data_IF_040099107083
#
_entry.id   IF_040099107083
#
_cell.length_a   1.000
_cell.length_b   1.000
_cell.length_c   1.000
_cell.angle_alpha   90.00
_cell.angle_beta   90.00
_cell.angle_gamma   90.00
#
_symmetry.space_group_name_H-M   'P 1'
#
loop_
_entity.id
_entity.type
_entity.pdbx_description
1 polymer ?
#
# COMPACT_ATOMS: atom_id res chain seq x y z
N UNK A 1 -58.37 -2.23 -36.52
CA UNK A 1 -57.12 -1.28 -36.90
C UNK A 1 -56.97 -0.98 -36.16
N UNK A 2 -55.46 -1.12 -36.55
CA UNK A 2 -53.90 -0.52 -36.06
C UNK A 2 -53.44 -0.16 -34.20
N UNK A 3 -52.55 -0.58 -34.30
CA UNK A 3 -51.17 -0.52 -33.90
C UNK A 3 -50.72 0.60 -33.37
N UNK A 4 -49.82 1.41 -32.11
CA UNK A 4 -48.40 1.29 -32.32
C UNK A 4 -48.15 1.87 -30.73
N UNK A 5 -47.21 1.52 -30.38
CA UNK A 5 -45.65 1.88 -28.91
C UNK A 5 -46.65 2.16 -27.54
N UNK A 6 -46.34 1.14 -26.81
CA UNK A 6 -45.13 1.20 -26.10
C UNK A 6 -43.65 2.10 -26.47
N UNK A 7 -43.12 2.90 -25.50
CA UNK A 7 -41.61 2.61 -25.24
C UNK A 7 -41.19 3.66 -24.43
N UNK A 8 -40.83 3.08 -23.30
CA UNK A 8 -39.52 3.83 -22.45
C UNK A 8 -39.79 4.98 -21.34
N UNK A 9 -40.85 4.45 -20.29
CA UNK A 9 -40.42 4.74 -19.05
C UNK A 9 -40.09 4.12 -18.35
N UNK A 10 -38.55 4.03 -18.49
CA UNK A 10 -37.34 2.54 -17.83
C UNK A 10 -35.92 2.77 -17.92
N UNK A 11 -35.81 4.84 -17.93
CA UNK A 11 -34.44 4.96 -17.82
C UNK A 11 -34.02 5.47 -16.33
N UNK A 12 -35.08 5.73 -15.70
CA UNK A 12 -34.79 6.51 -14.27
C UNK A 12 -35.03 5.63 -13.18
N UNK A 13 -34.52 4.11 -12.70
CA UNK A 13 -34.80 3.41 -11.68
C UNK A 13 -33.20 2.93 -12.18
N UNK A 14 -32.06 2.89 -13.00
CA UNK A 14 -31.18 1.88 -12.54
C UNK A 14 -29.90 3.23 -12.22
N UNK A 15 -30.06 4.05 -11.74
CA UNK A 15 -29.44 5.23 -10.75
C UNK A 15 -29.50 5.01 -9.18
N UNK A 16 -30.05 3.92 -8.71
CA UNK A 16 -30.23 4.36 -7.24
C UNK A 16 -29.49 3.41 -6.68
N UNK A 17 -29.10 2.35 -7.04
CA UNK A 17 -28.26 1.32 -7.06
C UNK A 17 -27.23 0.77 -7.97
N UNK A 18 -26.33 2.28 -7.58
CA UNK A 18 -25.08 1.56 -8.19
C UNK A 18 -24.62 1.98 -6.70
N UNK A 19 -24.58 0.24 -6.10
CA UNK A 19 -24.29 -0.21 -5.23
C UNK A 19 -22.54 0.36 -4.62
N UNK A 20 -22.54 0.90 -3.36
CA UNK A 20 -21.47 1.24 -2.89
C UNK A 20 -20.45 -0.37 -3.29
N UNK A 21 -19.69 -0.20 -4.24
CA UNK A 21 -19.01 -1.44 -4.85
C UNK A 21 -18.63 -2.04 -3.56
N UNK A 22 -18.87 -3.06 -3.07
CA UNK A 22 -18.17 -3.75 -1.78
C UNK A 22 -16.63 -3.42 -1.90
N UNK A 23 -16.35 -3.15 -0.45
CA UNK A 23 -14.50 -3.04 -0.86
C UNK A 23 -14.03 -4.45 -1.03
N UNK A 24 -13.46 -3.89 -2.38
CA UNK A 24 -12.35 -5.33 -3.25
C UNK A 24 -11.47 -5.81 -1.80
N UNK A 25 -11.99 -7.24 -1.56
CA UNK A 25 -11.32 -7.96 -0.19
C UNK A 25 -9.81 -7.83 -0.39
N UNK A 26 -9.38 -7.66 -1.57
CA UNK A 26 -7.46 -7.25 -1.54
C UNK A 26 -7.33 -6.20 -0.76
N UNK A 27 -8.57 -5.30 -1.19
CA UNK A 27 -7.79 -3.51 -0.85
C UNK A 27 -8.58 -3.71 0.88
N UNK A 28 -8.90 -4.08 1.36
CA UNK A 28 -9.56 -4.14 2.58
C UNK A 28 -8.80 -4.21 3.57
N UNK A 29 -7.69 -5.91 3.17
CA UNK A 29 -6.65 -6.03 4.02
C UNK A 29 -5.28 -5.20 3.91
N UNK A 30 -5.68 -3.67 3.27
CA UNK A 30 -5.12 -2.79 3.31
C UNK A 30 -5.62 -2.01 4.21
N UNK A 31 -6.13 -1.06 5.67
CA UNK A 31 -5.91 -0.23 6.00
C UNK A 31 -5.33 0.82 5.65
N UNK A 32 -6.24 1.98 5.51
CA UNK A 32 -5.35 3.39 5.49
C UNK A 32 -5.48 4.05 6.97
N UNK A 33 -4.33 4.34 7.20
CA UNK A 33 -3.74 4.98 8.59
C UNK A 33 -4.34 5.88 8.91
N UNK A 34 -5.03 6.02 10.54
CA UNK A 34 -5.84 6.88 10.64
C UNK A 34 -5.40 8.47 9.97
N UNK A 35 -6.12 9.59 10.34
CA UNK A 35 -5.61 10.84 9.54
C UNK A 35 -5.08 11.81 10.58
N UNK A 36 -4.81 11.42 11.80
CA UNK A 36 -3.93 11.84 13.15
C UNK A 36 -2.29 11.07 12.80
N UNK A 37 -2.75 10.42 11.62
CA UNK A 37 -0.90 9.66 11.84
C UNK A 37 -0.55 10.29 9.98
N UNK A 38 -1.60 10.56 8.89
CA UNK A 38 -1.33 10.73 8.20
C UNK A 38 -0.76 12.08 7.65
N UNK A 39 -1.88 13.13 8.41
CA UNK A 39 -2.11 14.64 8.41
C UNK A 39 -0.28 15.23 8.60
N UNK A 40 0.29 14.99 9.19
CA UNK A 40 1.80 15.24 9.49
C UNK A 40 2.17 15.31 8.07
N UNK A 41 2.13 14.31 7.18
CA UNK A 41 3.17 13.87 5.99
C UNK A 41 2.06 14.71 4.92
N UNK A 42 0.78 15.00 5.52
CA UNK A 42 0.43 15.96 4.20
C UNK A 42 0.53 17.85 4.22
N UNK A 43 1.12 17.97 5.52
CA UNK A 43 1.20 19.67 5.88
C UNK A 43 2.63 19.79 4.95
N UNK A 44 3.66 19.35 5.34
CA UNK A 44 4.53 19.63 4.76
C UNK A 44 5.74 18.41 4.30
N UNK A 45 6.83 18.58 3.25
CA UNK A 45 7.81 17.72 2.85
C UNK A 45 7.87 16.72 1.88
N UNK A 46 8.63 15.92 1.28
CA UNK A 46 8.60 15.39 0.15
C UNK A 46 7.44 14.81 -0.09
N UNK A 47 6.58 13.85 1.08
CA UNK A 47 5.37 12.85 0.56
C UNK A 47 3.95 13.87 0.28
N UNK A 48 4.30 15.35 0.87
CA UNK A 48 2.73 15.84 1.09
C UNK A 48 2.23 16.10 -0.17
N UNK A 49 2.96 16.53 -1.43
CA UNK A 49 2.22 15.93 -2.68
C UNK A 49 0.65 14.91 -3.08
N UNK A 50 1.39 13.73 -2.77
CA UNK A 50 1.43 12.46 -2.42
C UNK A 50 -0.17 12.24 -1.51
N UNK A 51 -0.20 12.72 -0.45
CA UNK A 51 -0.99 12.88 0.93
C UNK A 51 -1.71 13.14 -0.14
N UNK A 52 -1.71 14.54 -0.24
CA UNK A 52 -3.06 15.47 -0.83
C UNK A 52 -3.56 15.13 -1.93
N UNK A 53 -3.15 14.33 -2.86
CA UNK A 53 -3.85 13.70 -4.18
C UNK A 53 -4.50 12.41 -3.31
N UNK A 54 -3.92 11.39 -2.65
CA UNK A 54 -4.83 10.59 -2.19
C UNK A 54 -6.52 11.12 -1.04
N UNK A 55 -6.10 12.38 -0.87
CA UNK A 55 -7.60 12.88 -0.01
C UNK A 55 -8.21 13.28 -0.45
N UNK A 56 -7.67 13.56 -2.20
CA UNK A 56 -8.60 14.05 -3.27
C UNK A 56 -9.28 12.61 -4.09
N UNK A 57 -9.02 11.44 -3.90
CA UNK A 57 -8.88 10.53 -4.62
C UNK A 57 -8.43 10.29 -5.82
N UNK A 58 -7.47 10.89 -6.13
CA UNK A 58 -6.54 10.73 -6.78
C UNK A 58 -5.44 9.86 -7.05
N UNK A 59 -5.85 8.55 -6.47
CA UNK A 59 -5.40 7.46 -6.22
C UNK A 59 -4.23 6.93 -7.16
N UNK A 60 -3.89 7.07 -8.73
CA UNK A 60 -3.28 7.13 -9.53
C UNK A 60 -2.28 7.81 -9.30
N UNK A 61 -2.31 9.35 -9.61
CA UNK A 61 -1.26 10.40 -8.96
C UNK A 61 -0.90 10.12 -7.84
N UNK A 62 -1.60 10.14 -6.67
CA UNK A 62 -0.91 9.69 -5.26
C UNK A 62 0.28 8.80 -5.22
N UNK A 63 -0.15 7.56 -5.63
CA UNK A 63 0.72 6.91 -6.00
C UNK A 63 2.32 7.41 -6.64
N UNK A 64 1.68 7.60 -7.92
CA UNK A 64 3.23 7.92 -8.21
C UNK A 64 3.85 9.16 -7.92
N UNK A 65 3.43 10.28 -6.81
CA UNK A 65 3.87 11.19 -6.32
C UNK A 65 4.66 10.30 -5.19
N UNK A 66 4.10 9.87 -4.33
CA UNK A 66 4.62 9.05 -3.13
C UNK A 66 5.71 7.99 -4.06
N UNK A 67 5.77 7.82 -4.58
CA UNK A 67 6.93 6.58 -5.49
C UNK A 67 8.25 7.23 -6.05
N UNK A 68 7.63 8.58 -6.37
CA UNK A 68 8.77 9.49 -7.16
C UNK A 68 9.50 10.58 -5.92
N UNK A 69 8.62 10.75 -4.45
CA UNK A 69 8.96 11.18 -3.34
C UNK A 69 9.83 10.65 -2.45
N UNK A 70 9.61 8.77 -2.82
CA UNK A 70 10.52 7.91 -1.77
C UNK A 70 11.83 8.02 -3.14
N UNK A 71 11.54 7.69 -3.60
CA UNK A 71 13.06 7.48 -4.60
C UNK A 71 13.78 8.85 -4.44
N UNK A 72 13.09 9.96 -4.63
CA UNK A 72 13.89 11.11 -3.90
C UNK A 72 14.80 11.03 -3.00
N UNK A 73 13.88 10.66 -1.67
CA UNK A 73 14.56 10.98 -0.38
C UNK A 73 15.91 9.66 -0.03
N UNK A 74 15.42 8.71 -0.76
CA UNK A 74 16.24 7.14 -1.14
C UNK A 74 17.78 7.13 -1.70
N UNK A 75 17.80 8.39 -2.45
CA UNK A 75 18.99 8.88 -3.14
C UNK A 75 19.92 9.86 -2.80
N UNK A 76 19.17 10.82 -1.78
CA UNK A 76 19.66 11.73 -0.92
C UNK A 76 20.30 10.95 -0.04
N UNK A 77 19.76 9.94 0.50
CA UNK A 77 20.43 9.35 1.56
C UNK A 77 21.90 8.40 1.25
N UNK A 78 21.38 7.67 -0.04
CA UNK A 78 22.13 6.71 -0.60
C UNK A 78 23.51 7.69 -0.78
N UNK A 79 23.14 8.85 -1.75
CA UNK A 79 24.95 9.75 -2.01
C UNK A 79 25.15 10.36 -0.99
N UNK A 80 24.66 10.45 0.25
CA UNK A 80 25.36 10.49 1.69
C UNK A 80 26.33 9.50 2.04
N UNK A 81 25.77 8.45 2.08
CA UNK A 81 26.21 7.03 2.26
C UNK A 81 27.13 6.93 1.13
N UNK A 82 27.28 6.52 0.19
CA UNK A 82 27.91 6.11 -0.90
C UNK A 82 29.02 7.19 -1.78
N UNK A 83 28.95 7.72 -0.95
CA UNK A 83 30.12 9.36 -0.61
C UNK A 83 31.03 8.66 0.52
N UNK A 84 31.83 7.70 0.33
CA UNK A 84 32.68 6.66 1.11
C UNK A 84 34.06 8.10 0.44
N UNK A 85 34.37 8.55 1.82
CA UNK A 85 35.32 9.39 2.84
C UNK A 85 35.25 10.74 3.36
N UNK A 86 35.13 10.56 4.89
CA UNK A 86 35.22 11.42 5.14
C UNK A 86 34.20 12.51 5.61
N UNK A 87 32.92 12.55 4.99
CA UNK A 87 32.33 13.91 4.83
C UNK A 87 30.83 13.29 5.32
N UNK A 88 31.41 13.39 7.15
CA UNK A 88 30.56 12.81 8.50
C UNK A 88 29.16 14.13 8.51
N UNK A 89 29.80 15.70 8.26
CA UNK A 89 29.09 16.58 7.98
C UNK A 89 27.89 16.24 7.17
N UNK A 90 28.36 15.92 5.74
CA UNK A 90 26.89 15.00 4.96
C UNK A 90 26.33 13.88 5.17
N UNK A 91 26.53 13.03 6.05
CA UNK A 91 25.96 12.11 6.20
C UNK A 91 24.81 12.12 7.58
N UNK A 92 25.27 12.82 8.95
CA UNK A 92 25.03 13.68 9.67
C UNK A 92 23.92 14.90 8.87
N UNK A 93 23.91 15.54 7.98
CA UNK A 93 22.86 16.52 7.60
C UNK A 93 22.07 15.73 6.74
N UNK A 94 22.34 14.68 5.93
CA UNK A 94 21.05 13.70 5.39
C UNK A 94 20.27 12.89 6.81
N UNK A 95 20.86 12.78 7.44
CA UNK A 95 19.69 11.96 9.02
C UNK A 95 19.39 12.92 9.29
N UNK A 96 20.06 14.38 9.69
CA UNK A 96 19.28 15.04 10.70
C UNK A 96 18.00 15.94 9.63
N UNK A 97 17.87 15.68 8.18
CA UNK A 97 16.76 16.57 7.20
C UNK A 97 16.13 15.24 7.11
N UNK A 98 16.01 13.64 7.35
CA UNK A 98 15.07 12.52 6.91
C UNK A 98 14.92 11.97 7.91
N UNK A 99 15.50 11.77 8.93
CA UNK A 99 15.32 10.44 10.23
C UNK A 99 14.77 10.86 11.19
N UNK A 100 15.53 12.35 11.72
CA UNK A 100 15.05 13.14 12.63
C UNK A 100 14.26 14.61 13.14
N UNK A 101 14.14 14.86 11.61
CA UNK A 101 13.07 15.62 11.14
C UNK A 101 11.91 14.74 11.91
N UNK A 102 10.79 15.84 12.37
CA UNK A 102 8.96 15.31 12.53
C UNK A 102 7.92 16.03 11.75
N UNK A 103 7.38 14.99 11.22
CA UNK A 103 7.57 13.40 10.78
C UNK A 103 8.68 13.51 10.10
N UNK A 104 9.09 12.07 10.98
CA UNK A 104 10.93 11.60 9.88
C UNK A 104 10.11 11.19 8.47
N UNK A 105 10.99 11.74 7.51
CA UNK A 105 10.70 11.00 5.87
C UNK A 105 11.39 10.09 5.77
N UNK A 106 11.88 9.35 6.37
CA UNK A 106 12.45 7.68 6.18
C UNK A 106 12.57 7.50 7.87
N UNK A 107 12.71 6.00 7.68
CA UNK A 107 13.13 4.95 8.95
C UNK A 107 14.52 4.33 8.71
N UNK A 108 15.47 4.44 10.09
CA UNK A 108 16.24 2.96 9.82
C UNK A 108 15.28 1.39 9.55
N UNK A 109 16.28 0.82 8.76
CA UNK A 109 16.19 -0.66 8.73
C UNK A 109 17.43 -1.13 8.68
N UNK A 110 17.21 -2.71 9.23
CA UNK A 110 18.46 -3.45 9.42
C UNK A 110 19.04 -3.54 8.23
N UNK A 111 18.87 -3.18 6.53
CA UNK A 111 19.98 -3.14 5.54
C UNK A 111 20.00 -2.02 4.94
N UNK A 112 18.93 -1.50 5.19
CA UNK A 112 19.08 0.32 4.32
C UNK A 112 17.77 1.46 4.90
N UNK A 113 17.41 2.15 4.50
CA UNK A 113 16.24 2.84 4.89
C UNK A 113 15.35 2.88 3.86
N UNK A 114 13.73 2.98 4.96
CA UNK A 114 12.01 3.15 4.28
C UNK A 114 11.46 4.09 4.51
N UNK A 115 10.68 4.27 3.60
CA UNK A 115 9.36 5.37 3.73
C UNK A 115 8.96 5.03 5.70
N UNK A 116 7.97 5.99 6.12
CA UNK A 116 7.62 5.78 7.04
C UNK A 116 6.14 5.64 7.16
N UNK A 117 6.03 4.08 8.06
CA UNK A 117 4.87 2.95 7.85
C UNK A 117 3.63 3.72 7.38
N UNK A 118 3.13 5.21 7.82
CA UNK A 118 1.99 5.43 7.24
C UNK A 118 2.50 5.60 6.32
N UNK A 119 3.20 6.45 5.54
CA UNK A 119 3.26 6.73 4.20
C UNK A 119 3.29 5.07 3.20
N UNK A 120 3.83 3.96 3.97
CA UNK A 120 3.45 3.07 3.10
C UNK A 120 2.20 2.59 3.22
N UNK A 121 1.83 2.42 4.39
CA UNK A 121 0.55 1.80 3.88
C UNK A 121 -0.28 2.75 3.24
N UNK A 122 -0.29 4.06 3.41
CA UNK A 122 -1.27 4.92 2.22
C UNK A 122 -0.46 4.30 0.87
N UNK A 123 0.50 5.00 0.37
CA UNK A 123 0.95 4.11 -0.94
C UNK A 123 0.43 3.00 -1.79
N UNK A 124 0.74 1.72 -0.42
CA UNK A 124 -0.12 0.43 -0.83
C UNK A 124 -1.55 0.47 -0.83
N UNK A 125 -2.44 1.48 -0.43
CA UNK A 125 -3.70 1.59 -0.53
C UNK A 125 -4.01 2.12 -2.34
N UNK A 126 -3.25 3.44 -2.40
CA UNK A 126 -3.53 3.95 -3.67
C UNK A 126 -3.25 3.00 -4.52
N UNK A 127 -2.05 2.04 -4.27
CA UNK A 127 -1.67 1.12 -5.07
C UNK A 127 -3.03 -0.02 -5.75
N UNK A 128 -3.54 -0.07 -4.76
CA UNK A 128 -4.46 -0.93 -4.46
C UNK A 128 -6.12 -0.94 -5.29
N UNK A 129 -6.21 0.86 -5.22
CA UNK A 129 -7.47 1.23 -5.40
C UNK A 129 -6.91 1.54 -6.83
N UNK A 130 -6.41 1.40 -7.26
CA UNK A 130 -6.20 0.95 -8.84
C UNK A 130 -5.74 0.18 -9.79
N UNK A 131 -5.92 -0.97 -9.23
CA UNK A 131 -5.30 -2.76 -8.91
C UNK A 131 -4.49 -2.93 -9.52
N UNK A 132 -3.14 -1.95 -9.20
CA UNK A 132 -1.93 -1.97 -9.35
C UNK A 132 -1.37 -3.28 -7.38
N UNK A 133 -2.09 -4.73 -7.63
CA UNK A 133 -1.62 -5.52 -6.69
C UNK A 133 -0.06 -5.59 -6.50
N UNK A 134 0.42 -6.00 -7.44
CA UNK A 134 1.86 -6.15 -6.95
C UNK A 134 2.41 -4.84 -6.55
N UNK A 135 2.26 -3.57 -6.86
CA UNK A 135 3.10 -2.22 -6.33
C UNK A 135 2.36 -2.32 -4.82
N UNK A 136 0.93 -2.82 -4.90
CA UNK A 136 0.55 -2.33 -3.32
C UNK A 136 1.51 -3.70 -2.40
N UNK A 137 1.34 -4.84 -2.67
CA UNK A 137 2.31 -5.24 -1.95
C UNK A 137 3.87 -5.09 -1.74
N UNK A 138 4.41 -4.58 -2.85
CA UNK A 138 5.75 -4.18 -2.61
C UNK A 138 5.97 -2.66 -1.98
N UNK A 139 5.01 -2.00 -1.23
CA UNK A 139 5.04 -1.19 -0.67
C UNK A 139 4.89 -1.61 1.19
N UNK A 140 4.62 -2.37 1.01
CA UNK A 140 4.12 -3.59 2.39
C UNK A 140 5.42 -4.61 3.61
N UNK A 141 5.89 -4.91 1.77
CA UNK A 141 7.10 -6.21 1.88
C UNK A 141 7.89 -5.42 2.78
N UNK A 142 8.48 -4.43 2.89
CA UNK A 142 9.75 -4.03 3.90
C UNK A 142 9.51 -3.72 5.11
N UNK A 143 8.18 -3.47 5.30
CA UNK A 143 7.65 -3.60 6.90
C UNK A 143 7.36 -4.97 7.08
N UNK A 144 6.92 -5.70 6.23
CA UNK A 144 6.61 -7.35 6.70
C UNK A 144 7.82 -8.14 6.80
N UNK A 145 9.21 -7.39 5.92
CA UNK A 145 10.46 -7.76 6.53
C UNK A 145 10.96 -7.94 7.73
N UNK A 146 10.24 -6.19 8.10
CA UNK A 146 11.10 -5.72 9.64
C UNK A 146 9.99 -6.02 10.67
N UNK A 147 9.39 -7.74 10.57
CA UNK A 147 8.73 -8.52 11.35
C UNK A 147 7.21 -7.44 11.95
N UNK A 148 6.46 -6.53 10.94
CA UNK A 148 5.14 -5.83 11.09
C UNK A 148 4.32 -6.98 10.83
N UNK A 149 3.79 -8.26 11.68
CA UNK A 149 2.55 -9.10 11.25
C UNK A 149 1.37 -8.13 10.34
N UNK A 150 1.03 -7.04 10.82
CA UNK A 150 0.10 -6.80 9.78
C UNK A 150 -0.01 -6.05 8.70
N UNK A 151 1.81 -5.84 8.59
CA UNK A 151 1.95 -5.53 7.38
C UNK A 151 2.00 -6.67 6.29
N UNK A 152 2.87 -8.10 6.83
CA UNK A 152 2.75 -8.82 6.44
C UNK A 152 1.48 -9.77 5.91
N UNK A 153 0.55 -9.90 6.74
CA UNK A 153 -1.07 -10.03 6.34
C UNK A 153 -1.26 -9.10 5.24
N UNK A 154 -1.23 -8.05 5.26
CA UNK A 154 -1.84 -7.23 4.09
C UNK A 154 -1.18 -7.69 2.87
N UNK A 155 0.35 -7.80 2.87
CA UNK A 155 1.43 -7.95 1.47
C UNK A 155 0.85 -9.48 1.07
N UNK A 156 0.61 -10.42 1.97
CA UNK A 156 0.79 -12.00 1.75
C UNK A 156 -1.42 -12.24 0.78
N UNK A 157 -1.72 -11.21 1.55
CA UNK A 157 -3.52 -11.34 0.83
C UNK A 157 -3.31 -10.65 -0.73
N UNK A 158 -2.89 -9.31 -0.63
CA UNK A 158 -2.11 -8.29 -2.05
C UNK A 158 -1.72 -9.61 -2.94
N UNK A 159 -0.51 -9.95 -2.45
CA UNK A 159 -0.33 -11.39 -3.46
C UNK A 159 -0.66 -12.39 -3.92
N UNK A 160 -1.64 -12.72 -2.94
CA UNK A 160 -2.61 -14.23 -3.57
C UNK A 160 -3.39 -13.82 -4.21
N UNK A 161 -4.11 -12.57 -4.22
CA UNK A 161 -5.10 -12.08 -5.33
C UNK A 161 -4.09 -11.20 -6.82
N UNK A 162 -2.98 -10.62 -6.56
CA UNK A 162 -2.19 -10.83 -7.86
C UNK A 162 -1.61 -12.03 -8.62
N UNK A 163 -2.01 -13.59 -7.90
CA UNK A 163 -1.76 -15.11 -7.95
C UNK A 163 -0.35 -15.39 -7.78
N UNK A 164 0.65 -14.54 -7.10
CA UNK A 164 1.95 -14.77 -6.11
C UNK A 164 1.82 -15.92 -5.25
N UNK A 165 0.56 -16.66 -5.52
CA UNK A 165 0.46 -17.85 -4.04
C UNK A 165 1.54 -18.39 -3.20
N UNK A 166 2.78 -18.77 -4.16
CA UNK A 166 4.37 -19.10 -3.01
C UNK A 166 4.74 -17.99 -2.46
N UNK A 167 4.36 -17.01 -2.93
CA UNK A 167 5.08 -15.60 -2.41
C UNK A 167 4.37 -15.40 -1.16
N UNK A 168 3.13 -15.22 -1.17
CA UNK A 168 2.07 -14.70 -0.08
C UNK A 168 2.15 -15.67 0.85
N UNK A 169 2.42 -17.22 0.88
CA UNK A 169 2.44 -18.07 1.98
C UNK A 169 3.68 -18.32 2.68
N UNK A 170 5.03 -17.70 1.48
CA UNK A 170 6.87 -17.55 2.26
C UNK A 170 6.48 -16.53 3.45
N UNK A 171 5.65 -14.98 3.28
CA UNK A 171 5.15 -13.57 4.40
C UNK A 171 4.47 -14.66 5.49
N UNK A 172 4.49 -15.81 5.40
CA UNK A 172 3.23 -16.44 7.04
C UNK A 172 4.21 -17.22 7.41
N UNK A 173 4.54 -17.07 8.71
CA UNK A 173 5.40 -17.91 9.50
C UNK A 173 4.49 -19.22 9.81
N UNK A 174 4.96 -20.35 9.78
CA UNK A 174 4.25 -21.46 10.14
C UNK A 174 3.29 -21.72 11.14
N UNK A 175 4.07 -20.87 12.49
CA UNK A 175 4.12 -20.55 13.81
C UNK A 175 3.17 -19.62 14.72
N UNK A 176 2.48 -18.95 13.29
CA UNK A 176 1.78 -17.64 13.37
C UNK A 176 1.60 -17.23 14.62
N UNK A 177 0.67 -16.50 15.47
CA UNK A 177 0.17 -16.49 16.52
C UNK A 177 -0.84 -15.19 16.63
N UNK A 178 0.11 -14.00 15.65
CA UNK A 178 -1.17 -13.21 15.38
C UNK A 178 -2.33 -13.51 14.55
N UNK A 179 -3.20 -12.93 14.84
CA UNK A 179 -4.83 -12.87 14.30
C UNK A 179 -4.69 -12.82 12.55
N UNK A 180 -4.23 -11.70 12.05
CA UNK A 180 -4.01 -10.97 11.05
C UNK A 180 -3.64 -12.32 10.15
N UNK A 181 -1.90 -12.92 10.86
CA UNK A 181 -1.60 -13.98 10.27
C UNK A 181 -1.81 -14.74 9.40
N UNK A 182 -2.88 -15.66 10.95
CA UNK A 182 -3.63 -16.70 10.82
C UNK A 182 -4.60 -16.53 9.90
N UNK A 183 -5.38 -15.18 9.53
CA UNK A 183 -6.59 -15.18 8.81
C UNK A 183 -5.73 -15.22 7.66
N UNK A 184 -4.97 -14.92 7.18
CA UNK A 184 -4.18 -14.10 5.94
C UNK A 184 -3.78 -15.71 5.09
N UNK A 185 -3.49 -16.75 6.08
CA UNK A 185 -2.68 -18.10 5.70
C UNK A 185 -4.12 -18.99 5.59
N UNK A 186 -5.10 -18.90 6.43
CA UNK A 186 -6.53 -19.73 6.14
C UNK A 186 -6.87 -19.32 4.56
N UNK A 187 -7.21 -17.70 4.40
CA UNK A 187 -7.33 -17.53 2.90
C UNK A 187 -6.53 -18.17 2.20
N UNK A 188 -5.22 -18.03 1.97
CA UNK A 188 -4.53 -18.78 0.87
C UNK A 188 -4.46 -20.03 0.67
N UNK A 189 -4.89 -21.09 2.12
CA UNK A 189 -4.79 -22.47 2.06
C UNK A 189 -6.75 -22.83 0.99
N UNK A 190 -7.51 -21.89 1.46
CA UNK A 190 -8.21 -22.24 0.96
C UNK A 190 -8.80 -21.68 -0.27
N UNK A 191 -8.14 -20.83 -1.05
CA UNK A 191 -8.20 -20.37 -2.48
C UNK A 191 -7.22 -21.54 -3.26
N UNK A 192 -5.97 -21.84 -2.90
CA UNK A 192 -5.22 -23.04 -3.21
C UNK A 192 -5.67 -24.39 -3.02
N UNK A 193 -6.91 -24.75 -2.15
CA UNK A 193 -7.55 -26.23 -2.37
C UNK A 193 -8.81 -25.63 -3.31
N UNK A 194 -9.48 -24.68 -3.53
CA UNK A 194 -10.37 -24.45 -4.81
C UNK A 194 -9.99 -24.30 -6.32
N UNK A 195 -8.56 -24.25 -6.39
CA UNK A 195 -7.80 -24.52 -7.27
C UNK A 195 -7.53 -25.49 -7.83
N UNK A 196 -7.31 -26.55 -6.74
CA UNK A 196 -6.89 -27.75 -7.17
C UNK A 196 -7.94 -28.83 -7.49
N UNK A 197 -9.37 -28.36 -7.55
CA UNK A 197 -10.63 -29.38 -7.61
C UNK A 197 -11.17 -28.49 -8.61
N UNK A 198 -10.52 -27.54 -9.81
CA UNK A 198 -11.29 -27.02 -10.90
C UNK A 198 -10.56 -27.51 -11.77
N UNK A 199 -9.69 -28.51 -11.55
CA UNK A 199 -8.81 -29.31 -12.88
C UNK A 199 -9.13 -30.82 -12.81
#
# INVERSE_FOLDING_TARGET
MMRHLFILAAVAAISANIARAEERPECKAIPLPPEKDRAPYALGGPYARGMRLLAQGKNRQAMEALESAWAGVRRELGQAFAADTCKLAKVRTAQMRHLRASPPTAVPAEDRFLPPLPVMWTAARAACEVSDLERAASWLLPAALAQDPEAAAAAAVTLLFAGHQAEALALIPANAQNLALRAARALIQRRMGQEATAI
#
